data_IF_881475273594
#
_entry.id   IF_881475273594
#
_cell.length_a   1.000
_cell.length_b   1.000
_cell.length_c   1.000
_cell.angle_alpha   90.00
_cell.angle_beta   90.00
_cell.angle_gamma   90.00
#
_symmetry.space_group_name_H-M   'P 1'
#
loop_
_entity.id
_entity.type
_entity.pdbx_description
1 polymer ?
#
# COMPACT_ATOMS: atom_id res chain seq x y z
N UNK A 1 12.86 -12.74 1.59
CA UNK A 1 11.70 -13.92 1.17
C UNK A 1 12.61 -14.35 -0.02
N UNK A 2 11.89 -15.97 0.23
CA UNK A 2 11.60 -16.75 -0.94
C UNK A 2 10.90 -17.11 -2.10
N UNK A 3 11.04 -15.90 -3.15
CA UNK A 3 9.62 -16.25 -4.02
C UNK A 3 9.93 -17.48 -4.81
N UNK A 4 8.58 -17.92 -6.01
CA UNK A 4 8.69 -18.92 -6.66
C UNK A 4 9.71 -18.00 -8.20
N UNK A 5 10.35 -18.74 -8.90
CA UNK A 5 10.85 -18.26 -9.89
C UNK A 5 9.73 -18.05 -10.89
N UNK A 6 10.30 -16.79 -11.83
CA UNK A 6 9.14 -16.67 -12.87
C UNK A 6 10.16 -16.32 -14.24
N UNK A 7 9.72 -16.63 -15.30
CA UNK A 7 10.90 -15.97 -16.50
C UNK A 7 10.18 -14.43 -16.76
N UNK A 8 9.06 -13.78 -16.42
CA UNK A 8 8.81 -12.71 -17.22
C UNK A 8 9.27 -11.83 -15.99
N UNK A 9 9.87 -12.35 -14.64
CA UNK A 9 9.63 -11.21 -13.50
C UNK A 9 11.44 -11.43 -12.88
N UNK A 10 11.97 -10.02 -12.29
CA UNK A 10 12.82 -10.28 -11.88
C UNK A 10 12.86 -10.41 -10.27
N UNK A 11 12.75 -12.04 -9.87
CA UNK A 11 12.17 -12.50 -8.37
C UNK A 11 13.25 -11.71 -7.42
N UNK A 12 14.63 -11.64 -8.07
CA UNK A 12 15.96 -11.19 -7.10
C UNK A 12 15.26 -9.65 -6.51
N UNK A 13 15.13 -9.36 -7.59
CA UNK A 13 14.56 -7.72 -7.02
C UNK A 13 13.99 -7.63 -6.29
N UNK A 14 12.46 -8.42 -6.52
CA UNK A 14 11.29 -8.06 -6.04
C UNK A 14 11.37 -8.95 -4.83
N UNK A 15 12.03 -10.00 -4.42
CA UNK A 15 12.65 -10.43 -2.75
C UNK A 15 13.17 -9.05 -1.88
N UNK A 16 13.70 -8.28 -2.62
CA UNK A 16 14.81 -7.38 -2.17
C UNK A 16 13.26 -6.16 -1.21
N UNK A 17 12.34 -6.09 -1.67
CA UNK A 17 11.30 -5.71 -0.97
C UNK A 17 11.13 -5.73 0.49
N UNK A 18 11.52 -6.84 0.93
CA UNK A 18 11.04 -7.38 1.84
C UNK A 18 11.99 -7.66 2.98
N UNK A 19 13.47 -7.10 2.37
CA UNK A 19 14.45 -7.08 3.10
C UNK A 19 14.74 -5.98 4.23
N UNK A 20 14.17 -4.92 3.94
CA UNK A 20 14.11 -3.66 5.28
C UNK A 20 13.00 -3.24 5.17
N UNK A 21 11.73 -4.11 6.63
CA UNK A 21 10.42 -3.48 6.80
C UNK A 21 10.40 -1.74 7.44
N UNK A 22 11.52 -1.37 7.88
CA UNK A 22 11.16 0.23 8.27
C UNK A 22 11.00 0.76 6.97
N UNK A 23 10.55 0.68 6.26
CA UNK A 23 10.25 1.83 4.81
C UNK A 23 8.47 1.43 4.09
N UNK A 24 7.43 0.63 5.51
CA UNK A 24 6.51 0.78 5.20
C UNK A 24 5.42 0.51 4.38
N UNK A 25 5.69 1.94 3.65
CA UNK A 25 5.03 2.57 2.12
C UNK A 25 5.15 1.93 1.43
N UNK A 26 6.19 1.07 1.34
CA UNK A 26 6.53 0.44 0.16
C UNK A 26 6.04 -1.17 -0.04
N UNK A 27 5.19 -1.79 1.49
CA UNK A 27 3.99 -2.77 1.67
C UNK A 27 2.81 -1.99 0.77
N UNK A 28 2.68 -0.90 1.35
CA UNK A 28 1.15 -0.02 0.37
C UNK A 28 1.31 -0.26 -0.80
N UNK A 29 2.25 0.06 -1.64
CA UNK A 29 2.64 0.50 -3.05
C UNK A 29 2.38 -0.69 -3.45
N UNK A 30 3.27 -1.97 -3.09
CA UNK A 30 2.98 -3.35 -3.55
C UNK A 30 1.61 -3.99 -3.64
N UNK A 31 1.16 -3.77 -2.30
CA UNK A 31 -0.06 -4.21 -2.07
C UNK A 31 -1.33 -3.41 -3.16
N UNK A 32 -0.87 -1.95 -3.45
CA UNK A 32 -1.92 -1.84 -4.73
C UNK A 32 -1.56 -2.01 -6.20
N UNK A 33 -0.18 -2.55 -6.08
CA UNK A 33 0.06 -3.27 -7.55
C UNK A 33 -0.53 -4.60 -7.44
N UNK A 34 -0.57 -4.86 -6.37
CA UNK A 34 -1.24 -6.89 -6.78
C UNK A 34 -2.62 -6.32 -6.59
N UNK A 35 -3.27 -6.04 -6.20
CA UNK A 35 -4.62 -5.19 -6.19
C UNK A 35 -5.48 -5.09 -7.69
N UNK A 36 -4.33 -4.18 -7.98
CA UNK A 36 -4.74 -3.87 -9.38
C UNK A 36 -4.42 -5.00 -10.33
N UNK A 37 -3.54 -6.11 -10.16
CA UNK A 37 -3.02 -6.92 -11.33
C UNK A 37 -4.73 -8.03 -10.54
N UNK A 38 -4.88 -8.43 -9.57
CA UNK A 38 -6.31 -9.26 -9.19
C UNK A 38 -7.60 -8.11 -10.00
N UNK A 39 -7.53 -7.30 -10.01
CA UNK A 39 -8.60 -6.46 -10.86
C UNK A 39 -8.45 -6.73 -12.68
N UNK A 40 -7.38 -7.09 -13.14
CA UNK A 40 -7.03 -7.58 -14.26
C UNK A 40 -6.63 -6.42 -15.21
N UNK A 41 -5.92 -5.53 -14.26
CA UNK A 41 -5.13 -4.34 -14.84
C UNK A 41 -3.89 -4.83 -15.40
N UNK A 42 -3.60 -4.52 -16.60
CA UNK A 42 -2.15 -4.26 -17.11
C UNK A 42 -1.23 -3.55 -17.23
N UNK A 43 -2.14 -2.17 -17.07
CA UNK A 43 -1.42 -0.81 -16.87
C UNK A 43 -2.16 -0.04 -15.74
N UNK A 44 -1.53 0.77 -14.98
CA UNK A 44 -2.18 1.80 -14.10
C UNK A 44 -1.69 3.06 -14.52
N UNK A 45 -2.18 4.18 -14.21
CA UNK A 45 -1.47 5.72 -13.83
C UNK A 45 -0.94 5.42 -12.57
N UNK A 46 -0.08 6.49 -12.23
CA UNK A 46 0.95 6.98 -11.54
C UNK A 46 -0.39 7.20 -10.26
N UNK A 47 -1.64 7.96 -11.04
CA UNK A 47 -2.67 8.86 -9.38
C UNK A 47 -3.60 7.50 -9.53
N UNK A 48 -3.84 6.65 -10.16
CA UNK A 48 -4.65 5.72 -9.62
C UNK A 48 -3.89 4.17 -8.85
N UNK A 49 -2.16 4.91 -8.96
CA UNK A 49 -1.82 3.81 -7.72
C UNK A 49 -1.52 4.71 -6.51
N UNK A 50 -1.65 5.89 -6.32
CA UNK A 50 -1.49 6.36 -5.43
C UNK A 50 -3.10 6.91 -4.33
N UNK A 51 -3.92 6.58 -5.38
CA UNK A 51 -5.38 6.79 -4.97
C UNK A 51 -5.37 5.22 -4.03
N UNK A 52 -5.26 3.95 -4.79
CA UNK A 52 -5.14 2.96 -3.49
C UNK A 52 -4.41 2.62 -2.63
N UNK A 53 -3.34 3.67 -2.96
CA UNK A 53 -2.34 3.38 -1.51
C UNK A 53 -2.65 4.42 -0.47
N UNK A 54 -3.23 5.40 -0.95
CA UNK A 54 -4.64 6.20 0.25
C UNK A 54 -5.32 5.13 1.14
N UNK A 55 -6.03 4.96 -0.37
CA UNK A 55 -7.17 4.02 0.23
C UNK A 55 -7.05 2.84 1.30
N UNK A 56 -5.74 2.18 0.99
CA UNK A 56 -5.26 1.48 1.86
C UNK A 56 -4.69 1.84 3.56
N UNK A 57 -4.09 2.54 2.94
CA UNK A 57 -3.42 2.93 4.29
C UNK A 57 -4.18 4.01 5.19
N UNK A 58 -5.40 4.07 4.92
CA UNK A 58 -6.21 5.28 5.50
C UNK A 58 -6.29 4.78 6.62
N UNK A 59 -7.20 3.69 7.08
CA UNK A 59 -7.68 3.51 8.25
C UNK A 59 -6.34 2.88 9.35
N UNK A 60 -5.01 2.45 8.64
CA UNK A 60 -4.22 2.59 9.48
C UNK A 60 -3.39 3.23 10.16
N UNK A 61 -3.25 4.22 9.12
CA UNK A 61 -3.11 5.61 10.02
C UNK A 61 -3.97 6.59 10.56
N UNK A 62 -4.63 6.80 9.73
CA UNK A 62 -5.81 7.55 10.78
C UNK A 62 -6.34 7.17 12.19
N UNK A 63 -6.75 5.89 12.20
CA UNK A 63 -7.48 4.84 13.71
C UNK A 63 -6.46 4.37 14.23
N UNK A 64 -5.46 3.46 14.17
CA UNK A 64 -4.47 3.52 14.76
C UNK A 64 -3.26 3.86 14.83
N UNK A 65 -2.95 5.35 14.11
CA UNK A 65 -1.66 5.61 14.13
C UNK A 65 -0.23 5.27 13.61
N UNK A 66 -0.49 4.15 12.75
CA UNK A 66 0.26 3.39 12.22
C UNK A 66 1.64 4.04 11.35
N UNK A 67 2.90 4.70 12.06
CA UNK A 67 3.70 5.35 11.40
C UNK A 67 4.46 4.25 10.56
N UNK A 68 4.65 4.93 8.98
CA UNK A 68 4.74 4.37 7.82
C UNK A 68 6.21 4.54 7.83
N UNK A 69 6.96 4.83 8.52
CA UNK A 69 8.38 5.17 8.66
C UNK A 69 8.82 6.81 8.19
N UNK A 70 10.40 6.99 8.97
CA UNK A 70 10.77 8.53 9.06
C UNK A 70 10.85 9.51 7.96
N UNK A 71 10.83 8.92 6.75
CA UNK A 71 10.49 9.49 5.84
C UNK A 71 9.90 9.69 4.73
N UNK A 72 8.42 9.09 5.60
CA UNK A 72 7.46 8.72 4.15
C UNK A 72 6.32 9.75 4.31
N UNK A 73 6.28 10.26 2.76
CA UNK A 73 5.12 11.33 2.40
C UNK A 73 3.76 10.67 2.41
N UNK A 74 3.54 9.52 2.09
CA UNK A 74 2.05 8.66 2.49
C UNK A 74 1.62 8.64 3.55
N UNK A 75 2.04 9.06 4.09
CA UNK A 75 1.22 8.81 5.93
C UNK A 75 1.67 10.44 6.33
N UNK A 76 2.15 10.98 5.62
CA UNK A 76 1.83 13.15 5.26
C UNK A 76 1.22 13.13 5.07
N UNK A 77 0.32 12.50 3.79
CA UNK A 77 -0.79 12.47 2.46
C UNK A 77 -2.00 12.48 3.36
N UNK A 78 -1.97 11.34 4.00
CA UNK A 78 -3.10 10.78 4.61
C UNK A 78 -3.56 11.33 5.61
N UNK A 79 -2.52 12.15 6.76
CA UNK A 79 -3.19 12.98 7.88
C UNK A 79 -3.41 14.27 7.01
N UNK A 80 -3.00 14.62 5.96
CA UNK A 80 -3.19 15.85 5.44
C UNK A 80 -4.34 15.76 5.04
N UNK A 81 -5.24 14.91 3.87
CA UNK A 81 -6.55 14.67 3.57
C UNK A 81 -7.08 14.67 4.67
N UNK A 82 -7.10 13.85 5.48
CA UNK A 82 -7.65 13.79 7.02
C UNK A 82 -8.09 14.65 7.68
N UNK A 83 -6.86 15.96 7.94
CA UNK A 83 -7.10 17.42 8.12
C UNK A 83 -8.15 18.31 7.47
N UNK A 84 -7.92 18.20 5.73
CA UNK A 84 -8.99 19.22 5.76
C UNK A 84 -10.29 18.35 5.14
N UNK A 85 -10.68 16.96 5.19
CA UNK A 85 -11.79 16.17 4.85
C UNK A 85 -12.81 16.29 6.50
N UNK A 86 -12.00 16.15 7.27
CA UNK A 86 -12.47 15.46 8.39
C UNK A 86 -13.56 14.02 8.32
N UNK A 87 -13.43 13.54 7.27
CA UNK A 87 -13.77 12.37 7.02
C UNK A 87 -13.33 11.26 8.08
N UNK A 88 -13.94 10.36 9.08
CA UNK A 88 -13.83 9.47 9.47
C UNK A 88 -13.39 8.26 8.89
N UNK A 89 -12.41 7.18 9.37
CA UNK A 89 -12.65 6.00 8.93
C UNK A 89 -13.15 5.20 8.72
N UNK A 90 -14.05 4.90 8.03
CA UNK A 90 -14.71 3.74 8.19
C UNK A 90 -14.37 2.05 8.33
N UNK A 91 -14.77 1.58 9.15
CA UNK A 91 -14.25 0.14 9.61
C UNK A 91 -14.17 -0.89 8.27
N UNK A 92 -13.04 -0.85 7.94
CA UNK A 92 -13.04 -1.76 6.87
C UNK A 92 -13.26 -3.26 8.08
N UNK A 93 -14.03 -4.00 7.57
CA UNK A 93 -14.25 -5.00 8.32
C UNK A 93 -13.15 -6.08 7.53
N UNK A 94 -12.55 -6.63 8.83
CA UNK A 94 -11.47 -7.21 8.71
C UNK A 94 -11.42 -8.82 7.66
N UNK A 95 -12.69 -8.99 6.47
CA UNK A 95 -13.04 -10.19 6.17
C UNK A 95 -12.88 -9.83 4.38
N UNK A 96 -12.53 -8.89 3.85
CA UNK A 96 -12.37 -8.43 2.64
C UNK A 96 -11.07 -8.42 2.06
N UNK A 97 -10.20 -8.96 3.01
CA UNK A 97 -8.26 -9.16 2.25
C UNK A 97 -8.17 -10.78 2.69
N UNK A 98 -8.97 -11.63 2.50
CA UNK A 98 -8.57 -13.05 2.74
C UNK A 98 -8.71 -13.53 1.24
N UNK A 99 -7.11 -13.31 0.93
CA UNK A 99 -5.96 -14.08 -0.08
C UNK A 99 -4.74 -13.73 0.10
#
# INVERSE_FOLDING_TARGET
>A
MHLPYAEDLEIRYLSRLFDNTSECYKFFWFQAIVSKILEGKRRISFEELIDEMIADAWYMVTEYHLNLGPKDNLEALVNYIQTVTQMRPLRKNPISSAF
#
